data_IF_067317658576
#
_entry.id   IF_067317658576
#
_cell.length_a   1.000
_cell.length_b   1.000
_cell.length_c   1.000
_cell.angle_alpha   90.00
_cell.angle_beta   90.00
_cell.angle_gamma   90.00
#
_symmetry.space_group_name_H-M   'P 1'
#
loop_
_entity.id
_entity.type
_entity.pdbx_description
1 polymer ?
#
# COMPACT_ATOMS: atom_id res chain seq x y z
N UNK A 1 16.43 -5.74 20.66
CA UNK A 1 15.60 -5.71 19.50
C UNK A 1 14.01 -5.13 20.82
N UNK A 2 14.36 -4.23 21.29
CA UNK A 2 13.11 -4.24 22.46
C UNK A 2 12.04 -3.30 22.35
N UNK A 3 12.52 -2.15 21.61
CA UNK A 3 11.95 -1.12 21.23
C UNK A 3 10.91 -1.42 20.23
N UNK A 4 11.25 -2.20 19.12
CA UNK A 4 9.70 -2.19 18.04
C UNK A 4 8.82 -3.61 18.75
N UNK A 5 9.26 -4.16 19.86
CA UNK A 5 8.52 -5.38 20.50
C UNK A 5 7.40 -4.45 21.23
N UNK A 6 8.25 -3.61 22.17
CA UNK A 6 7.58 -2.55 23.11
C UNK A 6 6.20 -1.92 22.68
N UNK A 7 6.50 -0.60 21.02
CA UNK A 7 5.71 0.17 21.09
C UNK A 7 4.35 -1.13 19.59
N UNK A 8 4.85 -3.02 19.43
CA UNK A 8 3.77 -3.39 19.11
C UNK A 8 2.68 -3.67 19.95
N UNK A 9 3.55 -3.68 21.50
CA UNK A 9 2.00 -4.61 22.52
C UNK A 9 0.82 -3.72 22.13
N UNK A 10 -0.07 -4.79 22.32
CA UNK A 10 -1.51 -3.84 21.86
C UNK A 10 -2.29 -3.02 22.93
N UNK A 11 -1.51 -2.75 24.03
CA UNK A 11 -1.67 -1.58 24.54
C UNK A 11 -1.10 -0.10 24.49
N UNK A 12 0.30 -0.50 23.78
CA UNK A 12 0.71 0.66 23.01
C UNK A 12 0.37 1.18 21.51
N UNK A 13 0.53 0.11 21.17
CA UNK A 13 -0.08 0.49 19.70
C UNK A 13 -1.64 0.99 19.24
N UNK A 14 -2.47 0.34 20.58
CA UNK A 14 -3.68 1.07 20.36
C UNK A 14 -3.61 2.64 20.74
N UNK A 15 -2.53 2.69 21.65
CA UNK A 15 -2.63 4.24 22.41
C UNK A 15 -1.72 5.13 20.55
N UNK A 16 -1.10 4.68 19.76
CA UNK A 16 -0.64 5.26 18.54
C UNK A 16 -1.83 5.37 17.64
N UNK A 17 -2.55 4.47 17.38
CA UNK A 17 -3.45 4.85 15.74
C UNK A 17 -4.72 5.59 16.47
N UNK A 18 -4.72 5.98 18.05
CA UNK A 18 -5.87 6.54 18.39
C UNK A 18 -5.32 7.78 18.53
N UNK A 19 -4.49 8.10 18.88
CA UNK A 19 -3.30 9.61 18.55
C UNK A 19 -3.67 9.92 16.95
N UNK A 20 -4.66 10.95 17.20
CA UNK A 20 -4.86 11.57 15.95
C UNK A 20 -3.26 12.22 15.23
N UNK A 21 -2.30 12.68 16.13
CA UNK A 21 -0.97 13.63 16.42
C UNK A 21 -0.01 12.70 14.79
N UNK A 22 -0.15 10.71 15.24
CA UNK A 22 0.41 10.35 14.33
C UNK A 22 0.32 10.10 13.22
N UNK A 23 -1.07 10.16 12.61
CA UNK A 23 -1.57 9.58 11.52
C UNK A 23 -1.63 8.33 11.14
N UNK A 24 -1.48 7.24 11.74
CA UNK A 24 -0.88 6.14 11.63
C UNK A 24 -2.86 5.15 11.47
N UNK A 25 -3.02 4.49 10.38
CA UNK A 25 -3.85 3.98 10.18
C UNK A 25 -4.21 2.32 11.60
N UNK A 26 -5.26 1.90 11.40
CA UNK A 26 -5.01 0.51 12.23
C UNK A 26 -4.12 -0.62 11.81
N UNK A 27 -3.66 -0.74 11.77
CA UNK A 27 -2.44 -1.97 11.56
C UNK A 27 -2.90 -3.53 12.27
N UNK A 28 -3.93 -3.59 13.05
CA UNK A 28 -3.88 -4.66 13.61
C UNK A 28 -5.19 -5.44 14.57
N UNK A 29 -5.92 -6.75 13.80
CA UNK A 29 -7.20 -6.94 14.34
C UNK A 29 -7.41 -6.56 15.58
N UNK A 30 -6.76 -6.48 16.71
CA UNK A 30 -7.12 -5.60 17.80
C UNK A 30 -7.62 -4.22 18.22
N UNK A 31 -6.76 -3.50 17.11
CA UNK A 31 -7.34 -2.09 16.62
C UNK A 31 -9.07 -1.88 16.53
N UNK A 32 -9.05 -2.93 15.28
CA UNK A 32 -10.32 -3.04 14.72
C UNK A 32 -11.40 -3.43 15.53
N UNK A 33 -11.20 -4.26 16.25
CA UNK A 33 -11.84 -4.93 17.42
C UNK A 33 -12.02 -3.99 18.51
N UNK A 34 -11.41 -2.67 18.72
CA UNK A 34 -11.45 -2.02 20.22
C UNK A 34 -12.48 -1.32 20.52
N UNK A 35 -13.11 -1.48 21.46
CA UNK A 35 -14.50 -0.79 21.80
C UNK A 35 -14.46 0.39 22.19
N UNK A 36 -12.98 0.95 22.87
CA UNK A 36 -12.37 2.66 23.07
C UNK A 36 -12.71 3.09 20.89
N UNK A 37 -11.98 2.32 20.60
CA UNK A 37 -11.57 2.99 19.15
C UNK A 37 -12.91 2.94 18.22
N UNK A 38 -13.62 2.03 18.32
CA UNK A 38 -15.02 2.16 17.63
C UNK A 38 -15.89 3.36 18.60
N UNK A 39 -15.36 4.17 19.73
CA UNK A 39 -16.34 4.61 19.78
C UNK A 39 -15.31 6.17 20.09
N UNK A 40 -14.16 6.29 19.55
CA UNK A 40 -13.70 7.52 19.87
C UNK A 40 -13.97 8.51 18.94
N UNK A 41 -14.78 8.70 17.66
CA UNK A 41 -15.26 9.75 17.29
C UNK A 41 -16.82 8.77 16.45
N UNK A 42 -17.46 10.23 15.81
CA UNK A 42 -18.94 9.83 15.10
C UNK A 42 -18.64 8.97 13.95
N UNK A 43 -19.43 7.74 13.66
CA UNK A 43 -18.79 6.48 12.84
C UNK A 43 -17.48 6.02 12.96
N UNK A 44 -16.90 6.08 13.79
CA UNK A 44 -15.82 5.57 13.83
C UNK A 44 -15.61 3.47 13.72
N UNK A 45 -16.80 3.32 14.12
CA UNK A 45 -17.17 1.83 13.85
C UNK A 45 -17.21 1.61 12.40
N UNK A 46 -17.97 2.35 11.36
CA UNK A 46 -17.54 1.77 10.24
C UNK A 46 -16.42 2.25 9.80
N UNK A 47 -15.95 3.33 10.13
CA UNK A 47 -14.61 3.54 9.72
C UNK A 47 -13.49 2.68 9.52
N UNK A 48 -13.57 1.56 10.80
CA UNK A 48 -12.69 0.46 11.03
C UNK A 48 -13.43 -0.88 10.30
N UNK A 49 -14.64 -1.02 10.39
CA UNK A 49 -15.33 -1.74 9.56
C UNK A 49 -15.11 -1.92 7.67
N UNK A 50 -14.88 -0.52 7.51
CA UNK A 50 -14.83 0.12 5.99
C UNK A 50 -13.48 -0.31 5.89
N UNK A 51 -12.25 0.05 6.69
CA UNK A 51 -10.80 -0.32 6.25
C UNK A 51 -10.80 -1.73 6.23
N UNK A 52 -11.53 -2.85 7.55
CA UNK A 52 -11.51 -4.04 7.48
C UNK A 52 -11.88 -4.84 5.79
N UNK A 53 -13.18 -4.01 5.51
CA UNK A 53 -13.74 -4.37 3.95
C UNK A 53 -12.19 -4.41 2.99
N UNK A 54 -11.65 -3.82 3.00
CA UNK A 54 -10.30 -3.88 2.11
C UNK A 54 -9.07 -4.35 2.00
N UNK A 55 -9.42 -5.57 3.11
CA UNK A 55 -8.36 -6.44 3.21
C UNK A 55 -8.29 -7.52 2.37
N UNK A 56 -9.52 -8.28 1.60
CA UNK A 56 -9.32 -9.00 0.47
C UNK A 56 -8.43 -7.89 -0.81
N UNK A 57 -8.66 -7.00 -0.95
CA UNK A 57 -8.66 -6.20 -2.10
C UNK A 57 -6.68 -5.31 -1.73
N UNK A 58 -6.20 -5.11 -1.07
CA UNK A 58 -4.64 -5.52 -0.70
C UNK A 58 -3.64 -5.33 -1.49
N UNK A 59 -3.13 -4.17 -2.66
CA UNK A 59 -1.95 -4.58 -3.85
C UNK A 59 -0.95 -4.53 -2.88
N UNK A 60 -0.36 -5.14 -2.10
CA UNK A 60 1.04 -4.95 -1.68
C UNK A 60 1.82 -3.87 -2.61
N UNK A 61 2.29 -2.83 -2.35
CA UNK A 61 3.36 -1.46 -2.86
C UNK A 61 4.68 -2.73 -3.54
N UNK A 62 4.88 -2.58 -4.47
CA UNK A 62 6.29 -3.04 -5.42
C UNK A 62 7.74 -2.88 -3.93
N UNK A 63 8.04 -4.65 -4.01
CA UNK A 63 8.86 -4.68 -3.13
C UNK A 63 10.45 -5.03 -3.31
N UNK A 64 10.17 -4.02 -4.96
CA UNK A 64 11.65 -4.38 -5.90
C UNK A 64 12.75 -3.18 -5.63
N UNK A 65 13.80 -3.55 -6.11
CA UNK A 65 14.64 -2.43 -6.76
C UNK A 65 13.99 -1.19 -7.05
N UNK A 66 14.41 0.02 -6.88
CA UNK A 66 13.60 1.14 -7.22
C UNK A 66 12.03 1.38 -7.26
N UNK A 67 11.26 0.66 -6.84
CA UNK A 67 10.16 0.84 -6.82
C UNK A 67 10.03 2.30 -6.26
N UNK A 68 10.46 3.59 -5.86
CA UNK A 68 10.45 4.27 -5.60
C UNK A 68 10.22 5.24 -6.62
N UNK A 69 11.07 4.78 -7.71
CA UNK A 69 11.56 4.97 -8.85
C UNK A 69 9.85 5.40 -9.75
N UNK A 70 9.52 3.80 -9.99
CA UNK A 70 8.73 3.56 -10.55
C UNK A 70 7.01 4.55 -10.04
N UNK A 71 6.99 4.80 -8.04
CA UNK A 71 6.20 5.60 -7.58
C UNK A 71 5.85 6.99 -8.22
N UNK A 72 7.02 7.68 -8.10
CA UNK A 72 7.36 9.05 -7.86
C UNK A 72 7.04 9.32 -9.44
N UNK A 73 7.70 8.44 -10.49
CA UNK A 73 7.39 9.01 -11.69
C UNK A 73 5.46 9.10 -12.19
N UNK A 74 5.12 8.02 -11.55
CA UNK A 74 3.57 7.92 -11.54
C UNK A 74 2.86 8.95 -10.87
N UNK A 75 3.12 9.53 -10.01
CA UNK A 75 3.38 10.58 -8.73
C UNK A 75 2.83 12.10 -9.85
N UNK A 76 4.49 11.96 -10.51
CA UNK A 76 4.62 13.21 -11.30
C UNK A 76 3.87 13.36 -12.16
N UNK A 77 3.55 12.18 -12.93
CA UNK A 77 2.75 12.46 -14.67
C UNK A 77 1.51 12.65 -13.94
N UNK A 78 0.72 12.17 -12.80
CA UNK A 78 -0.67 12.36 -12.41
C UNK A 78 -0.94 13.83 -12.17
N UNK A 79 0.57 14.64 -11.52
CA UNK A 79 0.44 16.10 -11.15
C UNK A 79 0.17 17.23 -12.41
N UNK A 80 1.34 16.12 -13.73
CA UNK A 80 0.61 17.12 -14.24
C UNK A 80 -0.63 16.90 -15.33
N UNK A 81 -1.44 15.60 -15.38
CA UNK A 81 -2.48 15.96 -15.64
C UNK A 81 -3.25 16.62 -15.11
N UNK A 82 -3.21 16.49 -14.01
CA UNK A 82 -3.98 17.53 -13.02
C UNK A 82 -4.03 19.02 -13.01
N UNK A 83 -3.01 18.98 -13.05
CA UNK A 83 -2.83 20.73 -13.98
C UNK A 83 -2.82 20.67 -15.33
N UNK A 84 -3.64 20.37 -15.90
CA UNK A 84 -3.82 20.04 -17.13
C UNK A 84 -3.09 20.38 -18.55
N UNK A 85 -1.42 19.58 -18.26
CA UNK A 85 -0.22 20.13 -18.89
C UNK A 85 -0.48 18.92 -19.72
N UNK A 86 -0.65 17.67 -19.42
CA UNK A 86 -1.02 16.43 -20.38
C UNK A 86 -2.60 15.85 -20.20
N UNK A 87 -3.24 15.03 -21.21
CA UNK A 87 -4.45 14.79 -20.98
C UNK A 87 -4.20 13.24 -20.09
N UNK A 88 -4.97 12.85 -19.23
CA UNK A 88 -4.82 11.79 -18.42
C UNK A 88 -4.42 10.66 -19.18
N UNK A 89 -4.60 10.10 -20.27
CA UNK A 89 -3.91 9.43 -21.21
C UNK A 89 -2.43 9.50 -21.35
N UNK A 90 -1.98 10.78 -21.97
CA UNK A 90 -0.61 10.78 -21.87
C UNK A 90 0.19 10.76 -21.25
N UNK A 91 0.11 11.46 -19.38
CA UNK A 91 0.39 10.79 -18.48
C UNK A 91 0.81 9.61 -18.17
N UNK A 92 -0.42 8.40 -17.99
CA UNK A 92 -0.18 7.16 -17.98
C UNK A 92 0.90 6.38 -18.79
N UNK A 93 0.83 6.91 -20.19
CA UNK A 93 1.29 6.47 -21.01
C UNK A 93 2.90 7.01 -20.73
N UNK A 94 3.39 8.14 -20.51
CA UNK A 94 4.54 8.99 -20.43
C UNK A 94 5.02 7.77 -18.69
N UNK A 95 3.95 7.91 -18.15
CA UNK A 95 5.01 6.74 -16.31
C UNK A 95 5.15 5.18 -17.37
N UNK A 96 4.24 4.95 -18.14
CA UNK A 96 4.79 3.52 -18.59
C UNK A 96 5.64 3.83 -19.61
N UNK A 97 6.44 4.43 -20.51
CA UNK A 97 7.75 4.43 -21.00
C UNK A 97 8.84 4.42 -20.19
N UNK A 98 8.49 5.40 -18.91
CA UNK A 98 9.52 5.33 -17.92
C UNK A 98 10.06 4.51 -16.92
N UNK A 99 8.99 3.70 -16.93
CA UNK A 99 8.75 2.29 -16.02
C UNK A 99 9.58 1.21 -16.71
N UNK A 100 9.66 0.92 -18.51
CA UNK A 100 10.45 0.33 -19.13
C UNK A 100 11.91 0.84 -18.35
N UNK A 101 12.07 1.86 -18.84
CA UNK A 101 13.52 2.50 -18.69
C UNK A 101 14.42 2.48 -17.37
N UNK A 102 13.29 1.97 -16.21
CA UNK A 102 13.85 1.41 -14.90
C UNK A 102 13.72 0.45 -14.75
N UNK A 103 13.23 -0.61 -15.33
CA UNK A 103 13.23 -2.03 -15.29
C UNK A 103 14.00 -2.34 -16.40
N UNK A 104 14.36 -1.86 -17.35
CA UNK A 104 15.91 -2.10 -18.15
C UNK A 104 17.41 -2.02 -17.73
N UNK A 105 17.45 -0.68 -16.72
CA UNK A 105 18.28 -0.32 -16.39
C UNK A 105 18.44 -1.32 -15.01
N UNK A 106 17.57 -1.38 -14.41
CA UNK A 106 17.78 -2.73 -13.12
C UNK A 106 17.98 -4.08 -13.50
N UNK A 107 17.47 -4.05 -14.92
CA UNK A 107 17.48 -5.86 -15.21
C UNK A 107 16.60 -6.57 -15.10
N UNK A 108 15.30 -6.67 -15.90
CA UNK A 108 14.21 -7.14 -16.15
C UNK A 108 14.12 -8.65 -15.25
N UNK A 109 14.99 -9.52 -15.71
CA UNK A 109 15.04 -11.12 -15.14
C UNK A 109 15.42 -10.49 -13.41
N UNK A 110 16.12 -10.15 -13.02
CA UNK A 110 16.42 -9.55 -11.93
C UNK A 110 15.41 -9.36 -11.20
N UNK A 111 14.90 -7.87 -11.55
CA UNK A 111 13.63 -7.54 -11.01
C UNK A 111 12.49 -8.72 -11.38
N UNK A 112 12.29 -9.57 -12.35
CA UNK A 112 11.35 -10.73 -11.90
C UNK A 112 11.65 -12.00 -11.21
N UNK A 113 13.07 -11.91 -10.56
CA UNK A 113 13.34 -13.13 -9.35
C UNK A 113 12.79 -12.34 -8.09
N UNK A 114 13.25 -11.29 -8.11
CA UNK A 114 12.63 -10.60 -6.75
C UNK A 114 11.65 -10.45 -6.65
N UNK A 115 10.94 -9.86 -7.83
CA UNK A 115 9.71 -10.38 -7.27
C UNK A 115 9.02 -11.70 -6.89
N UNK A 116 9.30 -12.28 -7.92
CA UNK A 116 9.61 -13.74 -7.55
C UNK A 116 9.16 -14.56 -6.13
N UNK A 117 10.78 -13.77 -5.37
CA UNK A 117 10.61 -13.84 -4.00
C UNK A 117 9.94 -13.26 -3.09
N UNK A 118 10.00 -12.43 -3.32
CA UNK A 118 8.60 -11.96 -2.92
C UNK A 118 6.98 -12.45 -2.54
N UNK A 119 6.91 -12.41 -3.92
CA UNK A 119 5.21 -12.56 -4.19
C UNK A 119 5.58 -14.37 -3.35
N UNK A 120 6.50 -14.93 -3.30
CA UNK A 120 6.40 -16.39 -2.34
C UNK A 120 6.24 -16.39 -1.09
N UNK A 121 7.68 -15.53 -0.20
CA UNK A 121 7.19 -14.78 0.87
C UNK A 121 5.57 -14.58 1.49
N UNK A 122 4.93 -13.43 0.44
CA UNK A 122 3.84 -12.64 1.07
C UNK A 122 2.68 -14.14 1.01
N UNK A 123 2.58 -15.12 0.05
CA UNK A 123 2.09 -16.20 0.15
C UNK A 123 2.06 -17.09 1.28
N UNK A 124 3.10 -17.31 2.37
CA UNK A 124 3.74 -17.73 3.04
C UNK A 124 3.10 -17.36 4.38
N UNK A 125 2.72 -15.84 4.44
CA UNK A 125 1.57 -15.25 5.09
C UNK A 125 0.48 -15.03 4.88
N UNK A 126 -0.07 -15.74 3.96
CA UNK A 126 -1.56 -16.03 3.36
C UNK A 126 -1.85 -14.83 2.69
N UNK A 127 -1.01 -13.75 2.17
CA UNK A 127 -1.26 -12.43 1.54
C UNK A 127 -1.07 -13.21 -0.02
N UNK A 128 -2.07 -13.15 -0.84
CA UNK A 128 -2.51 -13.78 -2.08
C UNK A 128 -2.40 -12.49 -3.17
N UNK A 129 -1.84 -12.69 -3.83
CA UNK A 129 -1.92 -11.66 -5.42
C UNK A 129 -2.94 -12.37 -5.93
N UNK A 130 -3.98 -11.65 -6.31
CA UNK A 130 -5.10 -11.89 -7.37
C UNK A 130 -5.49 -11.01 -8.27
N UNK A 131 -4.53 -11.33 -9.90
CA UNK A 131 -4.10 -10.51 -10.90
C UNK A 131 -5.50 -10.47 -11.34
N UNK A 132 -6.80 -11.72 -11.32
CA UNK A 132 -8.15 -11.25 -12.07
C UNK A 132 -8.68 -9.57 -11.43
N UNK A 133 -8.30 -9.23 -10.20
CA UNK A 133 -8.71 -8.13 -9.72
C UNK A 133 -8.73 -7.00 -10.71
N UNK A 134 -7.65 -6.87 -11.40
CA UNK A 134 -7.65 -5.98 -12.53
C UNK A 134 -8.15 -6.24 -13.37
N UNK A 135 -8.11 -7.11 -14.10
CA UNK A 135 -9.29 -7.58 -14.59
C UNK A 135 -10.55 -7.07 -14.56
N UNK A 136 -11.31 -6.76 -13.58
CA UNK A 136 -12.28 -6.94 -13.05
C UNK A 136 -12.72 -5.11 -13.07
N UNK A 137 -11.42 -4.34 -13.13
CA UNK A 137 -11.36 -2.85 -12.94
C UNK A 137 -11.77 -2.06 -14.45
N UNK A 138 -12.92 -3.00 -15.30
CA UNK A 138 -13.02 -2.35 -16.41
C UNK A 138 -14.35 -1.59 -16.59
#
# INVERSE_FOLDING_TARGET
MKVLEFISLPDQSLKIVMDAKTIMDPWRVSHLRSPIFRKAFPDADKYLDAIEATFPFLVPDPVIPAADEYQRKLSFEITEALAKRKSPKEALDSAAVEWEKVTERRGRDKQKAQWGEKLAEMKALGIEYHADWAAKAK
#
